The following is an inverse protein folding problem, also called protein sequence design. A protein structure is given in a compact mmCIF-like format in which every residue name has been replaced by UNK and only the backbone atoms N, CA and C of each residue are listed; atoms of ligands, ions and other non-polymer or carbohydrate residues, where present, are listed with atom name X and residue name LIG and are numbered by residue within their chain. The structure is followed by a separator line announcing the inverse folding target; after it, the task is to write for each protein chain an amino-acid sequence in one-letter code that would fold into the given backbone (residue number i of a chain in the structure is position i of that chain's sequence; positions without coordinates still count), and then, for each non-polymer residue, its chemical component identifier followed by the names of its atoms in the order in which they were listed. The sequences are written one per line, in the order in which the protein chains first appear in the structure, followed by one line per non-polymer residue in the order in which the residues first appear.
data_IF_976735504206
#
_entry.id   IF_976735504206
#
_cell.length_a   1.000
_cell.length_b   1.000
_cell.length_c   1.000
_cell.angle_alpha   90.00
_cell.angle_beta   90.00
_cell.angle_gamma   90.00
#
_symmetry.space_group_name_H-M   'P 1'
#
loop_
_entity.id
_entity.type
_entity.pdbx_description
1 polymer ?
#
# COMPACT_ATOMS: atom_id res chain seq x y z
N UNK A 1 -1.27 -21.81 -2.23
CA UNK A 1 -0.54 -20.45 -2.73
C UNK A 1 0.88 -19.96 -1.40
N UNK A 2 1.83 -19.70 -2.30
CA UNK A 2 3.10 -19.31 -2.18
C UNK A 2 2.88 -18.15 -1.46
N UNK A 3 3.23 -18.12 0.03
CA UNK A 3 3.40 -17.77 1.21
C UNK A 3 4.16 -16.26 0.48
N UNK A 4 3.31 -14.94 -0.12
CA UNK A 4 3.95 -13.91 0.01
C UNK A 4 4.91 -13.18 0.39
N UNK A 5 5.65 -13.24 1.89
CA UNK A 5 6.27 -12.87 2.69
C UNK A 5 7.81 -13.74 2.88
N UNK A 6 7.43 -14.99 2.22
CA UNK A 6 8.52 -15.89 1.96
C UNK A 6 9.34 -15.38 1.01
N UNK A 7 8.20 -15.40 -0.71
CA UNK A 7 8.65 -15.27 -1.96
C UNK A 7 9.78 -13.79 -1.76
N UNK A 8 9.32 -12.78 -1.08
CA UNK A 8 9.74 -11.92 -1.08
C UNK A 8 10.94 -11.68 0.04
N UNK A 9 11.49 -12.49 0.82
CA UNK A 9 12.36 -12.73 1.80
C UNK A 9 13.54 -13.85 0.92
N UNK A 10 13.17 -15.03 0.22
CA UNK A 10 13.55 -16.12 -0.32
C UNK A 10 13.68 -16.02 -1.61
N UNK A 11 13.49 -14.91 -2.69
CA UNK A 11 13.20 -14.91 -3.84
C UNK A 11 13.72 -16.01 -4.60
N UNK A 12 15.47 -16.00 -4.66
CA UNK A 12 16.32 -17.13 -4.68
C UNK A 12 16.00 -18.46 -5.13
N UNK A 13 15.44 -18.46 -3.86
CA UNK A 13 15.12 -19.87 -3.21
C UNK A 13 13.98 -20.23 -4.19
N UNK A 14 13.31 -19.42 -3.72
CA UNK A 14 11.77 -19.88 -4.50
C UNK A 14 11.70 -19.75 -6.22
N UNK A 15 12.40 -19.11 -6.46
CA UNK A 15 13.21 -19.13 -8.38
C UNK A 15 14.03 -20.45 -8.51
N UNK A 16 14.81 -21.22 -7.99
CA UNK A 16 15.53 -22.39 -8.17
C UNK A 16 14.75 -23.22 -7.77
N UNK A 17 13.15 -23.35 -6.82
CA UNK A 17 12.28 -24.54 -6.61
C UNK A 17 11.03 -24.55 -7.36
N UNK A 18 10.73 -23.68 -8.17
CA UNK A 18 9.99 -23.40 -9.47
C UNK A 18 10.70 -24.39 -10.36
N UNK A 19 12.18 -23.81 -10.87
CA UNK A 19 12.90 -24.12 -11.48
C UNK A 19 12.95 -25.95 -11.76
N UNK A 20 13.35 -26.43 -10.22
CA UNK A 20 13.45 -27.62 -10.54
C UNK A 20 11.83 -28.50 -10.40
N UNK A 21 10.87 -27.66 -10.98
CA UNK A 21 9.86 -28.30 -11.36
C UNK A 21 9.48 -28.03 -13.03
N UNK A 22 10.17 -27.41 -13.12
CA UNK A 22 10.39 -26.92 -14.57
C UNK A 22 9.93 -25.68 -15.23
N UNK A 23 9.22 -24.50 -14.25
CA UNK A 23 8.88 -23.63 -14.42
C UNK A 23 9.86 -22.50 -13.98
N UNK A 24 10.18 -21.79 -14.89
CA UNK A 24 11.00 -20.49 -14.86
C UNK A 24 10.50 -19.13 -14.82
N UNK A 25 10.38 -18.78 -14.02
CA UNK A 25 9.08 -17.32 -13.61
C UNK A 25 11.23 -16.15 -13.16
N UNK A 26 9.91 -14.99 -13.75
CA UNK A 26 10.74 -13.86 -12.85
C UNK A 26 9.59 -13.41 -11.52
N UNK A 27 10.46 -13.37 -10.60
CA UNK A 27 9.38 -13.19 -9.29
C UNK A 27 10.18 -11.55 -9.08
N UNK A 28 11.13 -10.91 -9.52
CA UNK A 28 11.16 -9.38 -9.98
C UNK A 28 9.91 -8.84 -9.51
N UNK A 29 9.06 -8.65 -10.55
CA UNK A 29 7.94 -8.28 -10.40
C UNK A 29 6.80 -8.18 -9.30
N UNK A 30 7.29 -9.43 -9.07
CA UNK A 30 6.13 -9.61 -7.64
C UNK A 30 6.47 -9.02 -6.21
N UNK A 31 7.96 -9.20 -6.67
CA UNK A 31 8.55 -8.60 -5.21
C UNK A 31 8.32 -7.10 -4.93
N UNK A 32 8.66 -6.34 -6.43
CA UNK A 32 8.29 -4.99 -6.51
C UNK A 32 6.81 -4.40 -6.23
N UNK A 33 6.17 -5.28 -6.53
CA UNK A 33 4.82 -5.29 -6.16
C UNK A 33 3.96 -5.46 -5.06
N UNK A 34 4.53 -6.36 -4.48
CA UNK A 34 4.64 -6.16 -2.67
C UNK A 34 5.37 -5.09 -1.52
N UNK A 35 6.57 -4.42 -2.57
CA UNK A 35 7.26 -3.34 -1.99
C UNK A 35 6.14 -2.07 -2.26
N UNK A 36 5.82 -1.97 -3.34
CA UNK A 36 4.88 -1.03 -3.55
C UNK A 36 3.13 -1.40 -3.31
N UNK A 37 3.27 -2.41 -2.58
CA UNK A 37 1.90 -2.52 -1.72
C UNK A 37 1.85 -2.14 -0.32
N UNK A 38 3.00 -2.29 0.18
CA UNK A 38 3.51 -1.84 1.65
C UNK A 38 3.51 -0.29 1.65
N UNK A 39 4.32 0.63 0.43
CA UNK A 39 4.28 1.68 1.06
C UNK A 39 2.84 2.74 0.38
N UNK A 40 2.04 1.86 -0.52
CA UNK A 40 0.75 2.27 -0.12
C UNK A 40 -0.02 2.23 1.16
N UNK A 41 0.07 0.97 1.83
CA UNK A 41 -0.43 0.72 2.73
C UNK A 41 -0.39 1.98 3.70
N UNK A 42 0.93 1.72 3.68
CA UNK A 42 2.01 3.15 4.65
C UNK A 42 1.04 4.43 4.55
N UNK A 43 1.55 4.85 3.55
CA UNK A 43 0.85 6.19 3.01
C UNK A 43 -0.31 6.15 3.53
N UNK A 44 -1.44 5.30 3.12
CA UNK A 44 -2.92 5.36 3.38
C UNK A 44 -3.05 5.74 5.37
N UNK A 45 -2.38 5.09 5.69
CA UNK A 45 -1.97 5.19 7.26
C UNK A 45 -1.53 6.87 7.86
N UNK A 46 -0.46 6.90 7.19
CA UNK A 46 -0.35 8.47 7.08
C UNK A 46 -1.66 9.29 6.97
N UNK A 47 -2.00 9.56 6.19
CA UNK A 47 -2.78 10.49 5.67
C UNK A 47 -4.29 10.52 6.38
N UNK A 48 -4.61 9.50 6.99
CA UNK A 48 -5.22 9.03 7.57
C UNK A 48 -4.88 9.91 9.48
N UNK A 49 -3.92 9.25 9.82
CA UNK A 49 -2.83 10.13 11.11
C UNK A 49 -3.15 11.35 10.69
N UNK A 50 -2.46 12.06 9.83
CA UNK A 50 -2.91 13.96 9.27
C UNK A 50 -3.63 13.77 9.89
N UNK A 51 -5.25 13.57 8.66
CA UNK A 51 -6.55 13.75 8.62
C UNK A 51 -7.25 14.12 10.27
N UNK A 52 -6.68 12.88 11.45
CA UNK A 52 -7.04 13.18 12.75
C UNK A 52 -6.17 14.05 13.31
N UNK A 53 -5.01 14.27 13.42
CA UNK A 53 -4.21 15.54 13.80
C UNK A 53 -5.05 16.64 13.53
N UNK A 54 -4.97 16.83 12.26
CA UNK A 54 -5.43 18.13 11.65
C UNK A 54 -7.10 18.81 12.32
N UNK A 55 -7.82 17.30 12.20
CA UNK A 55 -8.86 17.19 13.03
C UNK A 55 -8.79 17.87 14.51
N UNK A 56 -8.31 17.24 15.06
CA UNK A 56 -8.10 17.40 16.19
C UNK A 56 -7.38 19.05 17.01
N UNK A 57 -6.59 19.25 16.13
CA UNK A 57 -6.68 20.89 16.01
C UNK A 57 -7.35 21.84 16.39
N UNK A 58 -8.62 21.27 15.22
CA UNK A 58 -9.71 22.91 14.95
C UNK A 58 -10.27 23.02 16.15
N UNK A 59 -10.34 22.39 17.25
CA UNK A 59 -11.02 23.47 18.52
C UNK A 59 -10.03 24.31 19.23
N UNK A 60 -9.01 23.87 19.34
CA UNK A 60 -8.07 25.23 19.83
C UNK A 60 -7.70 26.05 18.97
N UNK A 61 -7.84 25.93 17.80
CA UNK A 61 -7.71 27.10 16.93
C UNK A 61 -9.19 27.86 16.53
N UNK A 62 -9.89 27.31 17.23
CA UNK A 62 -11.53 28.01 17.08
C UNK A 62 -11.54 29.02 18.30
N UNK A 63 -10.81 27.92 19.70
CA UNK A 63 -10.66 28.72 20.63
C UNK A 63 -9.46 30.16 20.45
N UNK A 64 -9.16 29.83 19.56
CA UNK A 64 -7.34 31.09 19.33
C UNK A 64 -8.10 32.35 18.39
N UNK A 65 -9.05 31.96 17.91
CA UNK A 65 -10.16 32.83 16.59
C UNK A 65 -9.27 33.17 15.52
N UNK A 66 -8.34 31.85 15.35
CA UNK A 66 -7.72 31.50 14.28
C UNK A 66 -8.86 31.02 12.81
N UNK A 67 -8.19 31.39 11.49
CA UNK A 67 -8.96 31.11 10.95
C UNK A 67 -8.67 29.13 10.48
N UNK A 68 -10.07 28.34 10.94
CA UNK A 68 -10.00 26.90 10.32
C UNK A 68 -10.06 26.26 9.09
N UNK A 69 -10.39 26.83 8.04
CA UNK A 69 -11.14 26.90 6.64
C UNK A 69 -9.90 26.26 6.04
N UNK A 70 -8.41 26.64 6.14
CA UNK A 70 -7.31 25.67 5.01
C UNK A 70 -7.22 24.65 5.55
N UNK A 71 -7.50 24.10 7.14
CA UNK A 71 -7.58 22.85 7.45
C UNK A 71 -8.52 22.12 6.53
N UNK A 72 -10.02 22.14 6.38
CA UNK A 72 -10.98 21.39 6.48
C UNK A 72 -10.30 21.46 4.79
N UNK A 73 -9.67 22.55 3.75
CA UNK A 73 -9.90 22.33 2.50
C UNK A 73 -8.33 20.92 2.67
N UNK A 74 -7.11 21.04 3.29
CA UNK A 74 -5.82 20.29 3.05
C UNK A 74 -6.48 18.97 4.04
N UNK A 75 -7.84 18.78 4.65
CA UNK A 75 -8.58 17.77 5.46
C UNK A 75 -8.78 16.91 3.40
N UNK A 76 -9.79 17.81 3.01
CA UNK A 76 -10.54 17.55 1.35
C UNK A 76 -9.04 16.66 0.89
N UNK A 77 -8.21 17.46 0.41
CA UNK A 77 -7.02 17.02 -0.31
C UNK A 77 -6.28 15.70 0.06
N UNK A 78 -6.07 15.76 1.53
CA UNK A 78 -5.78 14.39 1.81
C UNK A 78 -6.90 12.93 2.16
N UNK A 79 -7.84 13.40 1.84
CA UNK A 79 -9.26 12.45 1.55
C UNK A 79 -9.17 11.84 0.45
N UNK A 80 -9.25 12.85 -0.99
CA UNK A 80 -9.35 12.91 -2.04
C UNK A 80 -7.82 11.96 -2.54
N UNK A 81 -6.34 11.91 -2.02
CA UNK A 81 -5.51 11.31 -2.39
C UNK A 81 -5.24 10.07 -1.46
N UNK A 82 -6.15 10.20 -0.31
CA UNK A 82 -6.30 8.72 0.33
C UNK A 82 -7.04 7.70 -0.70
N UNK A 83 -8.51 8.01 -1.49
CA UNK A 83 -9.15 7.50 -2.14
C UNK A 83 -7.96 6.79 -3.40
N UNK A 84 -7.20 7.96 -3.77
CA UNK A 84 -6.42 7.17 -5.09
C UNK A 84 -5.12 6.18 -4.42
N UNK A 85 -4.76 6.30 -3.40
CA UNK A 85 -4.27 5.38 -2.36
C UNK A 85 -4.95 3.91 -2.86
N UNK A 86 -6.00 3.95 -2.22
CA UNK A 86 -6.96 2.35 -2.02
C UNK A 86 -7.02 2.07 -3.05
N UNK A 87 -7.22 2.77 -4.40
CA UNK A 87 -7.64 2.37 -5.37
C UNK A 87 -6.15 1.43 -5.86
N UNK A 88 -5.15 2.22 -5.68
CA UNK A 88 -4.40 1.62 -6.64
C UNK A 88 -3.68 0.32 -5.64
N UNK A 89 -3.91 0.77 -4.19
CA UNK A 89 -3.65 -0.70 -3.24
C UNK A 89 -4.38 -1.71 -3.93
N UNK A 90 -5.76 -1.83 -4.01
CA UNK A 90 -6.65 -3.08 -4.78
C UNK A 90 -6.06 -3.45 -5.79
N UNK A 91 -5.32 -2.37 -7.22
CA UNK A 91 -5.06 -2.90 -8.28
C UNK A 91 -4.02 -3.74 -8.00
N UNK A 92 -2.52 -3.16 -7.48
CA UNK A 92 -1.44 -3.74 -7.13
C UNK A 92 -1.96 -5.25 -6.33
N UNK A 93 -2.97 -5.13 -5.41
CA UNK A 93 -3.14 -6.01 -4.86
C UNK A 93 -3.98 -7.78 -6.01
N UNK A 94 -4.21 -7.04 -6.84
CA UNK A 94 -5.22 -8.04 -7.97
C UNK A 94 -4.25 -8.92 -8.22
N UNK A 95 -3.27 -7.94 -9.33
CA UNK A 95 -1.73 -8.29 -9.50
C UNK A 95 -1.03 -9.14 -8.90
N UNK A 96 -0.61 -9.13 -8.12
CA UNK A 96 0.13 -9.74 -7.00
C UNK A 96 -0.73 -11.52 -6.70
N UNK A 97 -2.00 -11.15 -6.41
CA UNK A 97 -2.95 -12.55 -6.44
C UNK A 97 -2.52 -13.28 -7.90
N UNK A 98 -3.01 -12.39 -8.79
CA UNK A 98 -2.84 -13.53 -10.06
C UNK A 98 -1.57 -13.67 -10.78
N UNK A 99 -0.38 -13.13 -10.08
CA UNK A 99 0.88 -13.83 -10.40
C UNK A 99 1.09 -15.09 -9.41
N UNK A 100 0.28 -14.80 -7.93
CA UNK A 100 0.83 -15.84 -7.44
C UNK A 100 -0.51 -17.28 -7.65
N UNK A 101 -1.56 -17.08 -8.06
CA UNK A 101 -2.44 -18.18 -8.78
C UNK A 101 -2.01 -18.54 -9.59
N UNK A 102 -0.84 -18.47 -10.29
CA UNK A 102 -0.39 -18.59 -11.59
C UNK A 102 0.99 -19.37 -11.26
N UNK A 103 1.07 -19.25 -9.96
CA UNK A 103 2.51 -20.23 -9.62
C UNK A 103 2.27 -21.52 -9.24
N UNK A 104 2.87 -22.40 -9.73
CA UNK A 104 2.70 -23.92 -9.09
C UNK A 104 3.28 -24.05 -7.63
N UNK A 105 2.20 -24.85 -6.48
CA UNK A 105 2.82 -25.35 -5.10
C UNK A 105 3.82 -26.04 -5.20
#
# INVERSE_FOLDING_TARGET
MLDINYVEKHQEEVIRLLANKGWEVDLTELVNNVATKRALQFKIEQVKAEVNRLSASVPALKKQGQNVTPIFAQVKQLNASNVEAEQALKAIELKINETLFALPN
#
